data_IF_375869686527
#
_entry.id   IF_375869686527
#
_cell.length_a   1.000
_cell.length_b   1.000
_cell.length_c   1.000
_cell.angle_alpha   90.00
_cell.angle_beta   90.00
_cell.angle_gamma   90.00
#
_symmetry.space_group_name_H-M   'P 1'
#
loop_
_entity.id
_entity.type
_entity.pdbx_description
1 polymer ?
#
# COMPACT_ATOMS: atom_id res chain seq x y z
N UNK A 1 -34.04 -12.96 10.30
CA UNK A 1 -32.77 -13.14 11.06
C UNK A 1 -31.78 -13.39 9.70
N UNK A 2 -30.55 -12.34 9.80
CA UNK A 2 -29.74 -11.69 9.39
C UNK A 2 -28.84 -13.44 9.23
N UNK A 3 -28.76 -14.15 8.01
CA UNK A 3 -28.28 -14.91 7.75
C UNK A 3 -26.79 -14.88 7.79
N UNK A 4 -25.58 -16.07 8.90
CA UNK A 4 -24.53 -15.71 9.09
C UNK A 4 -24.10 -15.66 8.06
N UNK A 5 -22.68 -15.31 7.29
CA UNK A 5 -21.91 -15.48 6.23
C UNK A 5 -21.20 -16.60 6.14
N UNK A 6 -22.31 -17.98 5.30
CA UNK A 6 -21.68 -18.97 5.42
C UNK A 6 -20.19 -19.09 5.61
N UNK A 7 -19.54 -19.99 6.29
CA UNK A 7 -18.23 -19.63 6.90
C UNK A 7 -17.74 -21.00 5.87
N UNK A 8 -16.78 -20.70 4.83
CA UNK A 8 -16.20 -21.33 3.80
C UNK A 8 -15.33 -22.13 4.57
N UNK A 9 -15.48 -23.68 4.36
CA UNK A 9 -14.52 -24.25 4.72
C UNK A 9 -13.04 -24.49 3.66
N UNK A 10 -11.98 -24.89 4.20
CA UNK A 10 -10.86 -24.29 3.93
C UNK A 10 -10.30 -24.94 2.48
N UNK A 11 -10.99 -26.19 2.13
CA UNK A 11 -11.10 -27.12 0.91
C UNK A 11 -12.28 -26.52 0.23
N UNK A 12 -13.27 -25.55 0.39
CA UNK A 12 -14.27 -25.37 -0.62
C UNK A 12 -13.50 -23.21 -0.61
N UNK A 13 -12.72 -22.77 -0.35
CA UNK A 13 -12.30 -21.90 -0.17
C UNK A 13 -12.28 -21.33 -2.07
N UNK A 14 -12.47 -19.92 -2.52
CA UNK A 14 -11.95 -19.59 -3.62
C UNK A 14 -10.41 -19.81 -3.57
N UNK A 15 -9.91 -20.12 -4.78
CA UNK A 15 -8.41 -20.08 -5.08
C UNK A 15 -7.54 -21.13 -4.12
N UNK A 16 -8.40 -21.73 -3.41
CA UNK A 16 -7.04 -22.91 -2.30
C UNK A 16 -6.68 -24.11 -3.32
N UNK A 17 -5.22 -24.03 -2.36
CA UNK A 17 -3.91 -24.55 -3.35
C UNK A 17 -3.87 -24.15 -5.25
N UNK A 18 -4.40 -22.86 -5.04
CA UNK A 18 -4.05 -22.38 -6.45
C UNK A 18 -2.59 -21.90 -6.75
N UNK A 19 -1.94 -21.59 -7.87
CA UNK A 19 -0.66 -20.94 -8.30
C UNK A 19 -1.13 -19.51 -8.94
N UNK A 20 -0.21 -18.45 -8.09
CA UNK A 20 -0.49 -17.17 -8.60
C UNK A 20 0.69 -16.81 -9.24
N UNK A 21 1.16 -15.66 -10.02
CA UNK A 21 2.63 -15.36 -10.60
C UNK A 21 2.49 -13.80 -10.10
N UNK A 22 3.02 -13.39 -9.53
CA UNK A 22 3.62 -12.16 -8.85
C UNK A 22 4.93 -11.42 -9.04
N UNK A 23 4.79 -10.22 -10.29
CA UNK A 23 5.37 -9.41 -11.08
C UNK A 23 6.38 -8.62 -10.17
N UNK A 24 7.36 -8.68 -9.46
CA UNK A 24 7.82 -7.90 -7.99
C UNK A 24 9.50 -7.55 -8.13
N UNK A 25 9.90 -6.73 -7.54
CA UNK A 25 11.08 -5.84 -7.31
C UNK A 25 11.06 -5.58 -5.61
N UNK A 26 12.18 -5.63 -5.11
CA UNK A 26 12.67 -5.13 -3.70
C UNK A 26 12.10 -5.94 -2.46
N UNK A 27 11.65 -7.32 -2.64
CA UNK A 27 11.17 -7.74 -1.45
C UNK A 27 9.78 -7.87 -1.32
N UNK A 28 8.57 -7.40 -2.05
CA UNK A 28 7.74 -7.81 -1.49
C UNK A 28 7.12 -8.82 -1.53
N UNK A 29 7.76 -10.06 -2.40
CA UNK A 29 7.32 -11.34 -1.53
C UNK A 29 7.25 -12.00 -0.68
N UNK A 30 8.44 -11.36 -0.05
CA UNK A 30 8.45 -11.86 1.66
C UNK A 30 7.39 -11.47 2.41
N UNK A 31 6.93 -10.58 1.93
CA UNK A 31 5.13 -10.07 2.73
C UNK A 31 4.25 -10.77 1.82
N UNK A 32 4.37 -10.70 0.78
CA UNK A 32 2.91 -11.63 0.32
C UNK A 32 2.87 -13.13 0.39
N UNK A 33 3.92 -13.89 -0.19
CA UNK A 33 4.03 -15.21 -0.26
C UNK A 33 3.86 -16.44 1.23
N UNK A 34 4.46 -15.69 2.26
CA UNK A 34 3.69 -16.83 3.22
C UNK A 34 2.43 -16.31 3.47
N UNK A 35 1.53 -15.12 3.59
CA UNK A 35 0.03 -15.00 3.49
C UNK A 35 -0.49 -16.02 2.72
N UNK A 36 -0.54 -16.22 1.31
CA UNK A 36 -1.04 -16.72 0.44
C UNK A 36 -0.85 -18.41 1.12
N UNK A 37 0.18 -18.64 1.35
CA UNK A 37 0.49 -20.16 1.64
C UNK A 37 -0.02 -20.29 2.93
N UNK A 38 -0.15 -19.33 3.98
CA UNK A 38 -0.85 -20.04 5.14
C UNK A 38 -2.25 -19.64 5.26
N UNK A 39 -2.92 -18.83 4.13
CA UNK A 39 -4.59 -18.64 3.98
C UNK A 39 -5.28 -19.54 2.96
N UNK A 40 -4.40 -20.08 1.96
CA UNK A 40 -5.06 -20.63 0.76
C UNK A 40 -4.56 -22.24 0.20
N UNK A 41 -3.47 -22.43 1.34
CA UNK A 41 -1.95 -23.22 0.75
C UNK A 41 -1.98 -23.21 -0.85
N UNK A 42 -1.77 -22.18 -1.41
CA UNK A 42 -1.44 -21.38 -2.49
C UNK A 42 0.36 -21.25 -2.63
N UNK A 43 0.59 -20.99 -4.15
CA UNK A 43 2.31 -21.25 -4.31
C UNK A 43 2.20 -19.96 -5.33
N UNK A 44 3.43 -19.24 -5.13
CA UNK A 44 3.66 -17.90 -6.34
C UNK A 44 4.68 -18.10 -6.74
N UNK A 45 4.45 -18.32 -7.69
CA UNK A 45 5.93 -17.30 -9.09
C UNK A 45 6.18 -16.54 -8.73
N UNK A 46 7.15 -16.43 -8.29
CA UNK A 46 7.78 -14.76 -8.35
C UNK A 46 8.65 -14.96 -9.86
N UNK A 47 8.65 -13.34 -10.45
CA UNK A 47 9.22 -12.90 -11.33
C UNK A 47 9.57 -11.45 -11.56
N UNK A 48 10.99 -11.46 -12.02
CA UNK A 48 11.64 -10.19 -12.01
C UNK A 48 11.56 -10.12 -13.19
N UNK A 49 11.33 -10.81 -14.17
CA UNK A 49 11.93 -10.51 -15.52
C UNK A 49 11.58 -9.50 -16.70
N UNK A 50 10.26 -8.22 -15.88
CA UNK A 50 10.06 -7.09 -16.34
C UNK A 50 10.59 -6.13 -15.13
N UNK A 51 11.09 -5.36 -15.77
CA UNK A 51 11.62 -4.25 -14.46
C UNK A 51 10.08 -3.14 -14.59
N UNK A 52 9.87 -3.64 -13.48
CA UNK A 52 8.78 -2.63 -12.80
C UNK A 52 9.11 -1.33 -12.88
N UNK A 53 10.19 -1.00 -12.64
CA UNK A 53 10.72 0.28 -12.18
C UNK A 53 10.09 1.29 -13.46
N UNK A 54 10.47 0.89 -14.76
CA UNK A 54 9.71 1.60 -15.37
C UNK A 54 8.55 1.90 -15.58
N UNK A 55 7.40 1.46 -14.65
CA UNK A 55 6.36 2.01 -14.50
C UNK A 55 5.85 3.13 -12.99
N UNK A 56 7.05 3.41 -12.94
CA UNK A 56 7.04 4.57 -11.97
C UNK A 56 8.00 3.75 -10.61
N UNK A 57 8.99 5.23 -10.22
CA UNK A 57 9.97 4.39 -8.78
C UNK A 57 9.49 5.52 -7.64
N UNK A 58 9.79 5.28 -6.70
CA UNK A 58 10.01 6.20 -5.23
C UNK A 58 10.57 7.34 -5.51
N UNK A 59 11.76 7.32 -6.19
CA UNK A 59 12.93 7.99 -5.73
C UNK A 59 12.83 9.09 -7.40
N UNK A 60 11.29 9.42 -8.06
CA UNK A 60 11.25 10.58 -8.30
C UNK A 60 11.88 10.11 -9.81
N UNK A 61 12.83 9.12 -10.13
CA UNK A 61 13.54 9.23 -11.65
C UNK A 61 12.57 8.74 -12.49
N UNK A 62 11.21 7.69 -11.95
CA UNK A 62 10.90 7.70 -13.16
C UNK A 62 8.75 7.43 -12.91
N UNK A 63 7.86 8.68 -13.91
CA UNK A 63 7.06 9.08 -13.16
C UNK A 63 6.12 7.77 -13.63
N UNK A 64 4.98 7.94 -12.31
CA UNK A 64 4.26 6.64 -12.33
C UNK A 64 3.43 6.80 -13.44
N UNK A 65 3.29 5.14 -14.10
CA UNK A 65 2.13 4.60 -15.30
C UNK A 65 0.57 4.78 -14.83
N UNK A 66 -0.38 5.99 -15.03
CA UNK A 66 -1.59 5.98 -14.46
C UNK A 66 -2.25 5.98 -12.95
N UNK A 67 -2.83 5.53 -12.63
CA UNK A 67 -3.08 5.56 -11.08
C UNK A 67 -2.75 4.30 -10.58
N UNK A 68 -2.49 4.14 -9.26
CA UNK A 68 -1.79 3.07 -8.52
C UNK A 68 -2.63 1.78 -8.92
N UNK A 69 -3.81 1.62 -8.56
CA UNK A 69 -4.63 0.26 -9.12
C UNK A 69 -4.47 -0.01 -10.83
N UNK A 70 -4.72 0.89 -11.67
CA UNK A 70 -4.11 0.49 -13.04
C UNK A 70 -1.97 0.02 -12.80
N UNK A 71 -1.63 0.57 -12.27
CA UNK A 71 -0.35 -0.21 -12.57
C UNK A 71 -0.33 -1.41 -12.03
N UNK A 72 -0.94 -1.73 -10.19
CA UNK A 72 -1.16 -3.03 -9.87
C UNK A 72 -1.53 -3.97 -10.95
N UNK A 73 -2.78 -3.18 -11.31
CA UNK A 73 -3.18 -4.43 -12.42
C UNK A 73 -2.18 -4.99 -13.78
N UNK A 74 -1.52 -3.81 -14.19
CA UNK A 74 -1.20 -3.92 -15.21
C UNK A 74 0.35 -5.02 -14.96
N UNK A 75 0.78 -4.95 -14.18
CA UNK A 75 1.66 -5.75 -13.12
C UNK A 75 1.15 -7.05 -13.51
N UNK A 76 0.08 -7.50 -12.35
CA UNK A 76 -0.46 -8.75 -12.57
C UNK A 76 -0.40 -9.13 -13.42
N UNK A 77 -1.58 -8.37 -14.84
CA UNK A 77 -1.50 -9.29 -16.42
C UNK A 77 0.00 -9.24 -16.95
N UNK A 78 0.47 -8.73 -16.35
CA UNK A 78 1.93 -8.88 -16.66
C UNK A 78 2.61 -10.36 -16.49
N UNK A 79 2.73 -10.70 -14.85
CA UNK A 79 3.03 -11.35 -14.32
C UNK A 79 2.29 -12.70 -14.52
N UNK A 80 0.71 -12.58 -14.75
CA UNK A 80 0.39 -13.58 -15.83
C UNK A 80 1.56 -14.20 -17.15
N UNK A 81 1.38 -12.92 -18.15
CA UNK A 81 2.33 -12.75 -19.85
C UNK A 81 3.23 -13.68 -19.67
N UNK A 82 4.14 -13.89 -18.28
CA UNK A 82 5.63 -14.03 -18.13
C UNK A 82 5.79 -15.42 -17.55
N UNK A 83 4.48 -15.49 -16.93
CA UNK A 83 4.39 -17.01 -16.31
C UNK A 83 4.24 -17.92 -16.66
N UNK A 84 3.17 -17.68 -17.69
CA UNK A 84 1.51 -18.78 -17.75
C UNK A 84 1.27 -19.16 -16.98
N UNK A 85 1.05 -18.76 -15.72
CA UNK A 85 0.15 -18.78 -14.38
C UNK A 85 -1.08 -18.29 -14.76
N UNK A 86 -2.32 -18.93 -14.30
CA UNK A 86 -3.69 -18.56 -14.53
C UNK A 86 -4.09 -17.02 -14.20
N UNK A 87 -3.23 -16.80 -12.97
CA UNK A 87 -3.77 -15.55 -11.77
C UNK A 87 -2.30 -15.06 -11.80
N UNK A 88 -3.07 -13.87 -11.68
CA UNK A 88 -1.74 -12.88 -11.31
C UNK A 88 -2.21 -11.92 -10.35
N UNK A 89 -0.71 -11.46 -9.90
CA UNK A 89 -0.65 -10.50 -8.70
C UNK A 89 -0.01 -9.52 -8.51
N UNK A 90 -0.49 -7.96 -8.72
CA UNK A 90 0.42 -6.83 -9.14
C UNK A 90 -0.11 -5.74 -7.40
N UNK A 91 1.07 -5.23 -7.43
CA UNK A 91 1.35 -4.54 -5.63
C UNK A 91 1.86 -3.02 -6.33
N UNK A 92 1.50 -2.29 -6.06
CA UNK A 92 1.55 -0.86 -5.87
C UNK A 92 1.52 -0.12 -4.11
N UNK A 93 2.59 0.82 -4.74
CA UNK A 93 2.34 1.87 -2.85
C UNK A 93 2.27 3.39 -3.18
N UNK A 94 2.62 4.13 -2.68
CA UNK A 94 2.03 5.30 -2.44
C UNK A 94 2.32 6.30 -1.15
N UNK A 95 2.77 6.85 -0.33
CA UNK A 95 2.96 7.86 0.50
C UNK A 95 2.39 9.24 0.32
N UNK A 96 1.57 9.91 1.41
CA UNK A 96 0.86 10.70 1.73
C UNK A 96 0.89 11.84 2.61
N UNK A 97 0.80 13.15 2.87
CA UNK A 97 1.08 13.31 4.17
C UNK A 97 -0.19 13.24 5.13
N UNK A 98 0.36 12.90 6.54
CA UNK A 98 -0.71 12.56 7.24
C UNK A 98 -2.25 13.66 7.45
N UNK A 99 -2.85 13.79 8.70
CA UNK A 99 -3.57 15.00 8.58
C UNK A 99 -2.79 15.99 9.32
N UNK A 100 -3.26 17.03 8.97
CA UNK A 100 -2.64 18.57 9.62
C UNK A 100 -1.37 18.51 9.27
N UNK A 101 -0.59 17.16 8.69
CA UNK A 101 0.51 17.43 7.97
C UNK A 101 1.60 16.65 8.63
N UNK A 102 1.26 16.04 9.82
CA UNK A 102 1.93 14.83 11.07
C UNK A 102 1.94 13.85 10.42
N UNK A 103 3.17 13.26 10.48
CA UNK A 103 3.08 11.96 10.48
C UNK A 103 3.52 12.06 8.59
N UNK A 104 3.42 10.35 8.20
CA UNK A 104 3.37 10.15 6.73
C UNK A 104 1.82 9.06 6.75
N UNK A 105 0.92 8.79 5.65
CA UNK A 105 0.24 7.84 5.41
C UNK A 105 0.86 7.05 4.43
N UNK A 106 1.19 5.68 4.61
CA UNK A 106 1.29 4.42 3.53
C UNK A 106 -0.33 4.37 2.54
N UNK A 107 0.03 3.89 1.75
CA UNK A 107 -1.44 3.32 1.16
C UNK A 107 -0.73 2.18 0.22
N UNK A 108 -1.61 1.22 0.21
CA UNK A 108 -0.45 -0.12 -0.35
C UNK A 108 -2.16 -0.75 -0.90
N UNK A 109 -1.91 -1.44 -2.43
CA UNK A 109 -3.09 -2.26 -2.91
C UNK A 109 -2.70 -3.20 -3.37
N UNK A 110 -3.04 -4.31 -3.50
CA UNK A 110 -2.56 -5.54 -3.94
C UNK A 110 -3.60 -6.24 -4.81
N UNK A 111 -3.59 -6.53 -6.21
CA UNK A 111 -4.69 -6.55 -7.32
C UNK A 111 -4.27 -7.72 -7.72
N UNK A 112 -5.67 -9.16 -7.60
CA UNK A 112 -5.45 -9.94 -7.77
C UNK A 112 -6.41 -9.54 -9.75
N UNK A 113 -5.74 -10.74 -10.51
CA UNK A 113 -6.39 -10.73 -11.93
C UNK A 113 -6.41 -12.00 -12.14
N UNK A 114 -8.07 -12.53 -12.52
CA UNK A 114 -8.24 -14.05 -12.54
C UNK A 114 -9.23 -13.42 -13.85
N UNK A 115 -8.30 -14.41 -14.88
CA UNK A 115 -8.64 -14.47 -16.26
C UNK A 115 -10.03 -15.39 -16.71
N UNK A 116 -9.90 -16.74 -16.04
CA UNK A 116 -10.91 -17.79 -15.91
C UNK A 116 -11.89 -17.21 -15.62
N UNK A 117 -11.98 -16.58 -14.59
CA UNK A 117 -13.54 -15.47 -14.17
C UNK A 117 -13.44 -14.07 -14.33
N UNK A 118 -12.81 -13.37 -15.31
CA UNK A 118 -12.85 -12.18 -15.96
C UNK A 118 -13.32 -11.34 -14.64
N UNK A 119 -12.50 -11.75 -13.56
CA UNK A 119 -12.56 -10.96 -12.23
C UNK A 119 -11.34 -9.89 -11.86
N UNK A 120 -11.56 -8.66 -11.30
CA UNK A 120 -10.23 -8.02 -10.68
C UNK A 120 -10.64 -8.19 -8.85
N UNK A 121 -10.24 -8.63 -8.15
CA UNK A 121 -10.24 -8.13 -7.11
C UNK A 121 -9.02 -7.40 -6.23
N UNK A 122 -9.33 -6.50 -5.89
CA UNK A 122 -8.24 -5.31 -5.13
C UNK A 122 -8.49 -5.54 -3.50
N UNK A 123 -7.01 -5.92 -2.82
CA UNK A 123 -6.84 -5.35 -1.82
C UNK A 123 -6.25 -4.46 -1.07
N UNK A 124 -6.74 -3.30 -0.44
CA UNK A 124 -5.63 -2.27 0.11
C UNK A 124 -5.79 -1.70 1.75
N UNK A 125 -4.80 -0.69 1.78
CA UNK A 125 -4.59 -0.63 3.26
C UNK A 125 -4.25 0.78 3.32
N UNK A 126 -4.77 1.82 4.13
CA UNK A 126 -4.52 3.03 4.12
C UNK A 126 -3.79 3.13 5.58
N UNK A 127 -2.53 2.91 6.12
CA UNK A 127 -1.92 2.89 7.25
C UNK A 127 -0.76 4.12 7.61
N UNK A 128 -0.87 4.38 8.88
CA UNK A 128 0.77 5.26 9.25
C UNK A 128 1.98 4.42 8.86
N UNK A 129 2.85 5.14 8.12
CA UNK A 129 3.86 4.83 7.22
C UNK A 129 4.91 5.56 7.96
N UNK A 130 6.07 5.76 7.53
CA UNK A 130 7.19 6.37 7.70
C UNK A 130 7.88 6.82 6.21
N UNK A 131 7.65 7.62 6.22
CA UNK A 131 8.98 8.49 5.13
C UNK A 131 8.82 10.13 5.80
N UNK A 132 10.27 10.16 5.86
CA UNK A 132 10.84 11.52 6.40
C UNK A 132 11.67 12.00 5.25
N UNK A 133 11.87 13.38 4.85
CA UNK A 133 12.94 13.71 4.30
C UNK A 133 13.44 15.31 4.88
N UNK A 134 14.86 15.65 4.54
CA UNK A 134 15.27 16.95 4.85
C UNK A 134 16.73 17.25 3.81
N UNK A 135 17.08 18.49 4.16
CA UNK A 135 18.20 19.07 3.36
C UNK A 135 18.95 19.49 4.43
N UNK A 136 20.23 18.78 4.26
CA UNK A 136 21.36 19.24 6.09
C UNK A 136 22.83 19.62 5.73
N UNK A 137 22.90 21.14 6.05
CA UNK A 137 24.39 21.30 5.41
C UNK A 137 25.45 20.53 6.53
N UNK A 138 25.00 19.67 7.91
CA UNK A 138 26.14 19.41 8.66
C UNK A 138 25.77 18.19 8.98
N UNK A 139 26.96 17.07 9.46
CA UNK A 139 26.93 15.79 9.94
C UNK A 139 25.97 15.45 11.06
N UNK A 140 25.84 16.14 11.78
CA UNK A 140 25.49 16.22 13.03
C UNK A 140 23.91 16.51 12.82
N UNK A 141 23.28 17.55 12.21
CA UNK A 141 22.12 17.75 11.82
C UNK A 141 21.38 16.50 10.79
N UNK A 142 21.96 15.67 10.00
CA UNK A 142 21.64 14.48 9.60
C UNK A 142 21.99 13.49 9.90
N UNK A 143 22.72 12.96 10.87
CA UNK A 143 22.72 12.02 12.15
C UNK A 143 21.40 12.06 12.86
N UNK A 144 20.85 12.81 13.22
CA UNK A 144 20.17 13.46 14.38
C UNK A 144 18.52 13.18 13.84
N UNK A 145 18.65 14.31 12.38
CA UNK A 145 17.44 13.13 11.06
C UNK A 145 17.38 11.91 10.98
N UNK A 146 18.50 11.42 10.88
CA UNK A 146 18.57 9.79 10.89
C UNK A 146 18.01 8.90 11.22
N UNK A 147 17.91 9.50 13.15
CA UNK A 147 17.64 8.74 14.02
C UNK A 147 15.73 9.32 14.11
N UNK A 148 15.25 10.21 14.11
CA UNK A 148 14.45 10.61 13.57
C UNK A 148 13.25 9.69 12.39
N UNK A 149 14.60 9.03 11.47
CA UNK A 149 14.39 8.43 10.02
C UNK A 149 14.35 6.75 10.59
N UNK A 150 14.16 6.27 11.74
CA UNK A 150 14.08 5.05 12.20
C UNK A 150 15.53 4.54 11.32
N UNK A 151 16.40 5.08 10.85
CA UNK A 151 17.85 4.46 10.62
C UNK A 151 18.39 3.78 11.58
N UNK A 152 18.85 3.05 11.39
CA UNK A 152 19.09 2.06 10.28
C UNK A 152 17.94 0.99 10.00
N UNK A 153 17.05 0.59 10.78
CA UNK A 153 16.20 -0.41 10.36
C UNK A 153 15.38 0.31 9.62
N UNK A 154 15.16 1.43 9.17
CA UNK A 154 14.92 2.04 7.99
C UNK A 154 16.09 2.51 7.05
N UNK A 155 16.05 2.07 6.16
CA UNK A 155 17.11 2.71 5.22
C UNK A 155 16.95 3.99 4.43
N UNK A 156 18.35 4.91 4.07
CA UNK A 156 18.33 6.04 3.66
C UNK A 156 18.54 6.31 2.29
N UNK A 157 18.35 7.48 1.59
CA UNK A 157 18.52 7.77 0.89
C UNK A 157 19.14 9.71 0.63
N UNK A 158 20.44 9.03 -0.14
CA UNK A 158 21.39 10.86 -0.24
C UNK A 158 21.52 11.17 -1.32
N UNK A 159 21.54 12.34 -1.54
CA UNK A 159 21.40 13.16 -2.86
C UNK A 159 22.27 14.37 -2.68
N UNK A 160 23.54 14.68 -3.35
CA UNK A 160 23.61 16.47 -3.45
C UNK A 160 22.95 17.38 -3.26
N UNK A 161 22.42 18.63 -2.88
CA UNK A 161 21.70 19.95 -2.41
C UNK A 161 20.70 19.76 -2.22
N UNK A 162 19.89 18.77 -3.31
CA UNK A 162 17.92 18.60 -3.50
C UNK A 162 17.72 17.13 -3.65
N UNK A 163 16.33 17.30 -3.50
CA UNK A 163 16.02 16.30 -4.49
C UNK A 163 16.17 15.01 -5.55
N UNK A 164 16.14 16.57 -6.46
CA UNK A 164 15.91 16.29 -7.90
C UNK A 164 17.62 15.93 -8.75
N UNK A 165 18.52 16.29 -7.77
CA UNK A 165 19.79 15.73 -8.16
C UNK A 165 19.99 14.52 -8.57
N UNK A 166 20.84 14.53 -9.81
CA UNK A 166 21.10 12.74 -10.49
C UNK A 166 21.89 12.02 -9.85
N UNK A 167 22.85 12.31 -8.71
CA UNK A 167 23.88 11.34 -8.34
C UNK A 167 22.72 11.11 -6.92
N UNK A 168 22.91 9.70 -6.69
CA UNK A 168 22.05 9.13 -5.53
C UNK A 168 22.21 7.87 -4.88
N UNK A 169 22.50 7.79 -3.71
CA UNK A 169 23.21 6.92 -2.87
C UNK A 169 22.05 6.19 -2.25
N UNK A 170 21.38 5.30 -2.53
CA UNK A 170 20.42 4.46 -1.74
C UNK A 170 20.87 2.74 -1.31
N UNK A 171 19.69 2.62 0.03
CA UNK A 171 20.11 1.35 0.39
C UNK A 171 21.34 1.71 1.25
N UNK A 172 21.23 2.47 2.18
CA UNK A 172 22.13 2.71 3.58
C UNK A 172 21.09 2.34 4.36
N UNK A 173 22.30 0.92 5.13
CA UNK A 173 21.97 0.57 5.95
C UNK A 173 22.41 0.40 7.51
N UNK A 174 23.30 0.85 7.45
CA UNK A 174 24.62 0.90 8.34
C UNK A 174 25.14 2.58 8.71
N UNK A 175 25.43 2.63 9.69
CA UNK A 175 26.47 3.87 10.51
C UNK A 175 27.38 4.51 9.32
N UNK A 176 27.94 3.57 9.00
CA UNK A 176 29.51 3.86 8.19
C UNK A 176 29.26 3.97 6.75
N UNK A 177 28.62 3.55 5.90
CA UNK A 177 28.09 3.31 4.70
C UNK A 177 27.02 4.94 4.61
N UNK A 178 26.79 5.54 5.92
CA UNK A 178 25.47 6.22 6.17
C UNK A 178 26.84 7.82 5.78
N UNK A 179 27.93 7.75 6.36
CA UNK A 179 29.07 8.66 7.26
C UNK A 179 29.25 8.58 5.56
N UNK A 180 29.90 7.60 5.04
CA UNK A 180 30.83 7.55 3.58
C UNK A 180 29.94 8.11 2.44
N UNK A 181 28.56 8.04 2.46
CA UNK A 181 27.51 8.72 1.49
C UNK A 181 27.64 9.83 1.98
N UNK A 182 27.19 10.52 2.85
CA UNK A 182 27.13 12.34 3.22
C UNK A 182 28.34 13.21 3.08
N UNK A 183 29.26 12.02 2.88
CA UNK A 183 31.15 12.93 2.91
C UNK A 183 30.78 13.33 1.27
N UNK A 184 30.33 11.72 0.67
CA UNK A 184 30.52 12.03 -0.87
C UNK A 184 29.43 12.72 -1.68
N UNK A 185 28.47 13.25 -0.65
CA UNK A 185 27.39 13.71 -1.57
C UNK A 185 27.83 15.39 -1.27
N UNK A 186 28.33 15.71 0.07
CA UNK A 186 28.69 16.75 0.36
C UNK A 186 29.95 17.41 -0.62
N UNK A 187 30.79 16.42 -1.60
CA UNK A 187 31.71 16.47 -1.97
C UNK A 187 31.36 17.69 -3.68
N UNK A 188 29.96 16.54 -3.64
CA UNK A 188 29.65 17.03 -4.88
C UNK A 188 28.33 17.96 -4.57
N UNK A 189 28.01 18.63 -3.81
CA UNK A 189 27.15 20.15 -3.54
C UNK A 189 27.40 20.45 -3.69
N UNK A 190 26.87 21.97 -4.80
CA UNK A 190 27.24 23.18 -4.78
C UNK A 190 26.58 23.69 -3.32
N UNK A 191 25.99 23.76 -3.04
CA UNK A 191 25.07 24.12 -2.26
C UNK A 191 25.79 24.39 -0.46
N UNK A 192 26.49 23.17 -0.31
CA UNK A 192 27.08 22.82 0.74
C UNK A 192 25.92 22.23 1.41
N UNK A 193 25.27 21.26 0.74
CA UNK A 193 23.93 20.56 1.74
C UNK A 193 23.66 19.13 0.95
N UNK A 194 23.26 18.38 1.59
CA UNK A 194 22.96 16.76 1.35
C UNK A 194 21.37 16.80 1.93
N UNK A 195 21.01 16.33 0.88
CA UNK A 195 19.61 15.61 0.55
C UNK A 195 19.61 14.46 1.31
N UNK A 196 18.43 14.39 2.16
CA UNK A 196 18.33 12.90 3.04
C UNK A 196 16.41 12.51 2.94
N UNK A 197 16.15 11.11 2.43
CA UNK A 197 15.12 10.97 2.60
C UNK A 197 15.21 9.07 2.94
N UNK A 198 13.92 8.67 3.04
CA UNK A 198 13.62 7.53 3.45
C UNK A 198 13.62 6.46 2.49
N UNK A 199 14.26 5.78 2.25
CA UNK A 199 14.42 4.66 1.06
C UNK A 199 13.28 3.83 1.60
N UNK A 200 11.92 4.08 0.34
CA UNK A 200 10.72 3.50 0.33
C UNK A 200 10.83 2.19 -0.22
N UNK A 201 11.89 1.54 -0.72
CA UNK A 201 11.95 0.15 -1.18
C UNK A 201 11.38 -0.41 -0.25
N UNK A 202 10.50 -1.67 -0.28
CA UNK A 202 9.99 -2.59 0.40
C UNK A 202 11.19 -3.04 1.04
N UNK A 203 12.11 -3.82 1.29
CA UNK A 203 12.94 -4.69 1.70
C UNK A 203 13.99 -3.57 2.37
N UNK A 204 13.93 -2.13 2.39
CA UNK A 204 14.43 -1.30 3.04
C UNK A 204 13.82 -0.69 3.98
N UNK A 205 12.32 -0.77 4.33
CA UNK A 205 11.22 0.26 5.00
C UNK A 205 10.39 -0.93 5.82
N UNK A 206 10.62 -1.20 7.07
CA UNK A 206 9.79 -2.58 7.47
C UNK A 206 8.90 -1.66 7.96
N UNK A 207 8.16 -0.90 8.10
CA UNK A 207 6.71 -0.14 8.64
C UNK A 207 6.38 -0.35 6.92
N UNK A 208 6.33 -0.29 5.51
CA UNK A 208 5.89 -0.38 4.82
C UNK A 208 6.23 -1.54 4.63
N UNK A 209 6.96 -2.71 4.93
CA UNK A 209 6.58 -4.18 4.44
C UNK A 209 5.91 -4.65 5.61
N UNK A 210 5.45 -4.25 6.79
CA UNK A 210 4.35 -4.57 7.48
C UNK A 210 2.74 -4.10 6.58
N UNK A 211 3.07 -2.89 5.99
CA UNK A 211 1.90 -2.31 5.46
C UNK A 211 1.05 -3.19 4.19
N UNK A 212 1.97 -3.80 3.02
CA UNK A 212 2.19 -4.42 2.29
C UNK A 212 1.65 -5.79 2.57
N UNK A 213 2.08 -6.52 4.10
CA UNK A 213 1.40 -7.42 4.33
C UNK A 213 -0.37 -7.27 4.47
N UNK A 214 -0.35 -6.13 5.39
CA UNK A 214 -1.78 -6.05 5.52
C UNK A 214 -2.80 -5.60 4.34
N UNK A 215 -2.36 -5.26 3.12
CA UNK A 215 -2.82 -5.21 2.26
C UNK A 215 -3.20 -6.51 1.29
N UNK A 216 -2.19 -7.23 1.69
CA UNK A 216 -2.37 -8.90 1.25
C UNK A 216 -3.05 -9.20 2.20
N UNK A 217 -3.47 -9.06 3.27
CA UNK A 217 -4.49 -9.75 4.15
C UNK A 217 -6.09 -9.20 3.85
N UNK A 218 -5.74 -7.51 3.68
CA UNK A 218 -7.31 -7.47 3.00
C UNK A 218 -7.74 -8.20 1.64
N UNK A 219 -6.94 -8.25 0.46
CA UNK A 219 -7.18 -9.16 -0.43
C UNK A 219 -7.75 -10.37 -0.17
N UNK A 220 -7.39 -10.98 0.24
CA UNK A 220 -7.07 -12.68 0.98
C UNK A 220 -8.82 -12.84 1.78
N UNK A 221 -9.06 -11.70 2.19
CA UNK A 221 -10.40 -11.58 3.39
C UNK A 221 -11.03 -11.12 1.78
N UNK A 222 -11.24 -10.64 1.01
CA UNK A 222 -11.90 -9.69 -0.06
C UNK A 222 -12.24 -11.55 -0.90
N UNK A 223 -11.23 -12.11 -1.57
CA UNK A 223 -10.81 -13.28 -2.33
C UNK A 223 -12.02 -14.73 -1.29
N UNK A 224 -11.66 -14.53 -0.14
CA UNK A 224 -12.48 -15.43 0.37
C UNK A 224 -14.25 -15.42 0.87
N UNK A 225 -14.53 -13.93 0.34
CA UNK A 225 -16.15 -13.41 0.98
C UNK A 225 -16.91 -13.54 -0.10
N UNK A 226 -17.90 -14.40 -0.39
CA UNK A 226 -18.69 -15.04 -1.49
C UNK A 226 -19.81 -13.37 -1.78
N UNK A 227 -20.35 -13.05 -2.71
CA UNK A 227 -21.23 -12.37 -3.05
C UNK A 227 -22.58 -12.89 -2.64
N UNK A 228 -23.45 -12.13 -1.90
CA UNK A 228 -24.77 -13.26 -1.60
C UNK A 228 -25.92 -13.24 -2.62
N UNK A 229 -25.83 -12.49 -3.93
CA UNK A 229 -26.24 -12.22 -4.84
C UNK A 229 -25.60 -13.43 -5.97
N UNK A 230 -24.83 -13.86 -6.31
CA UNK A 230 -23.84 -14.43 -7.21
C UNK A 230 -22.92 -15.06 -7.22
N UNK A 231 -22.55 -15.80 -5.75
CA UNK A 231 -22.17 -16.20 -5.16
C UNK A 231 -20.44 -16.32 -5.71
N UNK A 232 -20.13 -15.05 -6.35
CA UNK A 232 -18.46 -14.84 -6.91
C UNK A 232 -17.28 -14.01 -5.84
N UNK A 233 -16.59 -14.82 -5.90
CA UNK A 233 -15.37 -14.10 -4.52
C UNK A 233 -15.04 -12.59 -5.15
N UNK A 234 -14.64 -11.43 -3.73
CA UNK A 234 -14.34 -10.52 -4.24
C UNK A 234 -15.10 -9.59 -4.01
N UNK A 235 -16.28 -10.27 -2.94
CA UNK A 235 -17.15 -9.24 -2.31
C UNK A 235 -16.72 -8.57 -1.34
N UNK A 236 -17.16 -7.38 -0.89
CA UNK A 236 -15.86 -6.71 0.31
C UNK A 236 -15.91 -5.00 0.62
N UNK A 237 -15.30 -4.70 1.39
CA UNK A 237 -15.67 -3.42 1.61
C UNK A 237 -15.16 -2.28 0.84
N UNK A 238 -15.95 -1.72 -0.15
CA UNK A 238 -15.64 -0.63 -1.37
C UNK A 238 -15.69 0.53 -0.82
N UNK A 239 -16.37 1.02 0.16
CA UNK A 239 -16.53 2.99 0.36
C UNK A 239 -17.30 2.43 1.72
N UNK A 240 -16.91 3.66 2.83
CA UNK A 240 -17.13 4.18 3.39
C UNK A 240 -18.09 5.80 3.20
N UNK A 241 -19.28 5.15 3.64
CA UNK A 241 -20.50 6.60 2.97
C UNK A 241 -20.33 7.12 4.17
N UNK A 242 -20.10 8.68 3.77
CA UNK A 242 -20.32 9.82 4.73
C UNK A 242 -21.68 10.46 5.18
N UNK A 243 -21.66 10.98 6.22
CA UNK A 243 -22.81 11.52 6.41
C UNK A 243 -23.42 11.28 7.71
N UNK A 244 -22.23 11.16 8.68
CA UNK A 244 -23.02 10.95 10.03
C UNK A 244 -23.41 11.93 10.99
N UNK A 245 -24.53 12.14 11.58
CA UNK A 245 -25.63 12.89 11.55
C UNK A 245 -24.25 14.01 12.91
N UNK A 246 -23.89 15.40 12.89
CA UNK A 246 -23.19 15.87 13.87
C UNK A 246 -24.04 15.97 15.23
N UNK A 247 -23.46 16.03 16.56
CA UNK A 247 -23.68 15.89 17.57
C UNK A 247 -24.63 17.44 18.31
N UNK A 248 -24.00 18.23 17.12
CA UNK A 248 -24.63 19.59 17.77
C UNK A 248 -25.69 20.08 16.45
N UNK A 249 -25.57 20.30 15.49
CA UNK A 249 -27.24 20.41 14.55
C UNK A 249 -27.60 19.25 13.93
N UNK A 250 -27.00 18.34 13.99
CA UNK A 250 -27.84 17.06 13.27
C UNK A 250 -27.22 16.94 11.91
N UNK A 251 -26.63 17.95 11.41
CA UNK A 251 -26.45 18.31 9.84
C UNK A 251 -25.29 16.39 9.37
N UNK A 252 -25.11 16.62 8.54
CA UNK A 252 -24.76 15.28 7.60
C UNK A 252 -23.28 15.53 7.78
N UNK A 253 -22.22 14.95 8.22
CA UNK A 253 -20.83 15.41 8.91
C UNK A 253 -19.86 14.43 7.55
N UNK A 254 -18.65 15.05 7.36
CA UNK A 254 -17.67 13.64 6.97
C UNK A 254 -17.60 12.59 7.52
N UNK A 255 -17.44 12.48 8.79
CA UNK A 255 -17.66 10.74 9.15
C UNK A 255 -18.43 10.20 8.56
N UNK A 256 -18.23 9.39 8.49
CA UNK A 256 -18.50 7.95 8.06
C UNK A 256 -20.20 6.96 9.16
N UNK A 257 -20.86 6.90 8.05
CA UNK A 257 -22.25 6.40 8.79
C UNK A 257 -22.33 4.80 8.38
N UNK A 258 -21.80 4.45 7.44
CA UNK A 258 -22.30 2.99 6.88
C UNK A 258 -21.06 2.62 6.16
N UNK A 259 -21.13 1.12 6.16
CA UNK A 259 -19.79 0.77 5.22
C UNK A 259 -21.08 0.32 4.07
N UNK A 260 -20.21 0.27 2.63
CA UNK A 260 -20.91 0.28 1.72
C UNK A 260 -19.97 -1.45 1.21
N UNK A 261 -20.61 -2.39 1.01
CA UNK A 261 -19.68 -3.82 0.14
C UNK A 261 -20.28 -3.67 -1.02
N UNK A 262 -19.10 -4.19 -1.97
CA UNK A 262 -19.48 -4.19 -3.34
C UNK A 262 -19.42 -5.76 -3.83
N UNK A 263 -19.89 -6.10 -4.95
CA UNK A 263 -19.21 -7.18 -5.94
C UNK A 263 -18.17 -6.81 -6.81
N UNK A 264 -17.35 -7.44 -6.99
CA UNK A 264 -16.65 -7.19 -8.10
C UNK A 264 -17.16 -8.00 -9.55
N UNK A 265 -18.73 -8.80 -9.25
CA UNK A 265 -18.88 -9.73 -10.49
C UNK A 265 -20.31 -9.23 -11.44
N UNK A 266 -20.93 -8.38 -10.11
CA UNK A 266 -22.50 -7.97 -10.24
C UNK A 266 -22.73 -6.67 -9.63
N UNK A 267 -24.06 -6.20 -10.00
CA UNK A 267 -24.45 -4.57 -9.61
C UNK A 267 -24.74 -4.64 -8.25
N UNK A 268 -24.54 -5.86 -7.39
CA UNK A 268 -24.69 -6.14 -5.67
C UNK A 268 -24.19 -5.20 -5.01
N UNK A 269 -24.74 -4.93 -3.94
CA UNK A 269 -24.28 -3.65 -3.22
C UNK A 269 -25.12 -3.86 -1.65
N UNK A 270 -24.25 -4.00 -0.70
CA UNK A 270 -24.61 -4.06 0.65
C UNK A 270 -24.05 -3.05 1.28
N UNK A 271 -25.36 -2.17 2.25
CA UNK A 271 -25.12 -0.91 2.63
C UNK A 271 -25.09 -1.61 4.37
N UNK A 272 -24.03 -1.55 5.37
CA UNK A 272 -24.08 -1.54 6.52
C UNK A 272 -24.03 -0.39 7.81
N UNK A 273 -24.61 0.12 7.94
CA UNK A 273 -24.88 1.37 9.07
C UNK A 273 -24.01 0.91 10.05
N UNK A 274 -23.25 2.25 10.24
CA UNK A 274 -22.25 2.39 11.82
C UNK A 274 -23.01 2.08 13.07
N UNK A 275 -22.38 0.71 13.59
CA UNK A 275 -23.09 0.70 14.91
C UNK A 275 -22.10 1.07 16.49
N UNK A 276 -20.78 1.42 16.30
CA UNK A 276 -19.67 2.11 17.31
C UNK A 276 -20.21 3.22 17.37
N UNK A 277 -20.75 3.89 16.82
CA UNK A 277 -21.02 5.51 16.69
C UNK A 277 -22.30 5.91 15.99
N UNK A 278 -23.47 6.80 16.80
CA UNK A 278 -24.59 7.56 16.18
C UNK A 278 -24.44 8.54 15.81
N UNK A 279 -23.35 9.46 16.37
CA UNK A 279 -23.44 11.05 16.49
C UNK A 279 -21.91 11.51 16.30
N UNK A 280 -21.47 12.43 15.11
CA UNK A 280 -20.04 12.76 14.95
C UNK A 280 -19.70 13.40 15.54
N UNK A 281 -18.48 14.00 15.78
CA UNK A 281 -18.30 15.06 16.65
C UNK A 281 -18.42 16.08 15.82
N UNK A 282 -18.83 17.34 16.16
CA UNK A 282 -18.85 18.78 15.50
C UNK A 282 -17.74 18.67 14.51
N UNK A 283 -16.24 18.70 15.27
CA UNK A 283 -15.59 18.91 14.81
C UNK A 283 -15.26 18.57 13.34
N UNK A 284 -16.21 17.06 12.86
CA UNK A 284 -16.07 16.77 11.13
C UNK A 284 -17.48 17.34 11.03
N UNK A 285 -18.18 18.50 11.17
CA UNK A 285 -19.65 18.80 10.38
C UNK A 285 -18.65 20.31 9.73
N UNK A 286 -19.21 19.90 8.68
CA UNK A 286 -18.84 21.53 7.53
C UNK A 286 -19.98 22.50 8.06
N UNK A 287 -21.03 22.35 8.72
CA UNK A 287 -21.32 23.66 9.33
C UNK A 287 -20.85 24.26 10.57
N UNK A 288 -20.81 23.35 11.35
CA UNK A 288 -20.49 24.12 12.98
C UNK A 288 -18.63 24.29 12.78
N UNK A 289 -17.79 23.64 12.04
CA UNK A 289 -16.57 23.44 11.44
C UNK A 289 -15.89 23.76 10.32
N UNK A 290 -16.67 25.00 9.67
CA UNK A 290 -16.17 25.24 8.44
C UNK A 290 -14.87 25.42 7.48
#
# INVERSE_FOLDING_TARGET
MPTDPKQISRQDAPYAGASFALLTKHGKERAITPRFAAALGATIAVTDAFDTDTLGTFTREIPRFGNQLDAARKKAELAIKLTGCPLGLGSEGSFIPGPFGLGSLNLEVITLVDRHRNLVITGAVRQPGHHASGTFETWDALAAFAGKAKFPTHALVLRPDDENHPHIRKGLTDHGALRAAYDECLALAKAGAVFAESDLRAHLNPTRTENIGAACDDLIARMMRACPACDAPGFGLARLESGLPCSWCGEPTNDWKAEEFHCVACPHIESKPRTDRHKADPGFCPHCNP
#
